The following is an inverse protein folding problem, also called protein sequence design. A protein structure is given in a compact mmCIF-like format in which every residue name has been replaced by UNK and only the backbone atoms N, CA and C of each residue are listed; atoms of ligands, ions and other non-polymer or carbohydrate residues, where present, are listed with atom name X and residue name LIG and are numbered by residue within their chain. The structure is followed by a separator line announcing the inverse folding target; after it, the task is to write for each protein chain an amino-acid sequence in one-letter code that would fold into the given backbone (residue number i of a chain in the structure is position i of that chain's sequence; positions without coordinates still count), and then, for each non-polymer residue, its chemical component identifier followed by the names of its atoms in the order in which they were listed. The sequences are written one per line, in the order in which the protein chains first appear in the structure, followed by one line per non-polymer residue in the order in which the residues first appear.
data_IF_118541566491
#
_entry.id   IF_118541566491
#
_cell.length_a   1.000
_cell.length_b   1.000
_cell.length_c   1.000
_cell.angle_alpha   90.00
_cell.angle_beta   90.00
_cell.angle_gamma   90.00
#
_symmetry.space_group_name_H-M   'P 1'
#
loop_
_entity.id
_entity.type
_entity.pdbx_description
1 polymer ?
#
# COMPACT_ATOMS: atom_id res chain seq x y z
N UNK A 1 1.93 -14.51 9.64
CA UNK A 1 0.69 -13.66 9.47
C UNK A 1 1.54 -12.36 10.95
N UNK A 2 1.62 -11.25 10.17
CA UNK A 2 2.00 -9.51 10.21
C UNK A 2 0.04 -9.06 9.93
N UNK A 3 0.04 -8.37 11.23
CA UNK A 3 -1.26 -7.10 10.85
C UNK A 3 -0.97 -5.88 11.32
N UNK A 4 -1.53 -4.85 10.85
CA UNK A 4 -1.34 -3.90 10.78
C UNK A 4 -2.32 -3.09 11.66
N UNK A 5 -2.88 -2.21 12.57
CA UNK A 5 -4.01 -1.84 12.97
C UNK A 5 -4.02 -0.29 12.38
N UNK A 6 -4.99 0.62 12.03
CA UNK A 6 -5.29 1.81 11.50
C UNK A 6 -6.54 2.53 11.84
N UNK A 7 -6.25 3.60 11.94
CA UNK A 7 -7.61 4.34 13.05
C UNK A 7 -8.25 5.42 11.88
N UNK A 8 -9.07 5.36 11.52
CA UNK A 8 -9.88 6.26 10.45
C UNK A 8 -11.18 6.29 11.05
N UNK A 9 -11.54 8.16 11.17
CA UNK A 9 -12.71 8.29 11.39
C UNK A 9 -13.33 7.37 12.87
N UNK A 10 -12.51 7.21 14.10
CA UNK A 10 -12.91 6.93 15.46
C UNK A 10 -13.09 5.28 15.17
N UNK A 11 -12.94 4.52 13.86
CA UNK A 11 -12.93 2.90 13.63
C UNK A 11 -11.50 2.29 13.56
N UNK A 12 -10.81 1.23 13.92
CA UNK A 12 -9.99 0.45 14.07
C UNK A 12 -10.10 -0.20 12.48
N UNK A 13 -8.90 -0.03 11.52
CA UNK A 13 -9.08 -0.84 10.65
C UNK A 13 -7.90 -2.20 11.06
N UNK A 14 -8.15 -3.19 10.32
CA UNK A 14 -7.08 -4.02 10.94
C UNK A 14 -6.86 -4.68 8.88
N UNK A 15 -5.63 -4.86 8.53
CA UNK A 15 -4.88 -5.06 7.60
C UNK A 15 -3.62 -5.79 7.66
N UNK A 16 -4.21 -7.20 7.12
CA UNK A 16 -3.57 -8.92 7.20
C UNK A 16 -3.00 -8.71 5.87
N UNK A 17 -1.81 -9.05 6.27
CA UNK A 17 -0.69 -9.73 4.84
C UNK A 17 -0.15 -11.09 5.06
N UNK A 18 -0.35 -11.74 4.03
CA UNK A 18 -0.04 -13.00 4.14
C UNK A 18 1.59 -12.57 3.04
N UNK A 19 2.41 -12.79 3.78
CA UNK A 19 4.11 -12.01 3.10
C UNK A 19 4.43 -11.48 3.36
N UNK A 20 5.75 -11.16 3.35
CA UNK A 20 6.64 -9.57 3.64
C UNK A 20 6.05 -8.81 4.05
N UNK A 21 6.30 -7.72 5.08
CA UNK A 21 4.86 -6.42 5.74
C UNK A 21 5.63 -5.52 4.86
N UNK A 22 6.53 -5.38 3.96
CA UNK A 22 7.10 -4.39 2.96
C UNK A 22 6.40 -3.81 1.95
N UNK A 23 5.76 -5.02 1.63
CA UNK A 23 4.83 -4.76 0.85
C UNK A 23 3.80 -4.18 0.76
N UNK A 24 3.36 -3.82 1.70
CA UNK A 24 2.05 -3.05 2.41
C UNK A 24 2.55 -1.50 1.78
N UNK A 25 3.76 -1.07 1.59
CA UNK A 25 4.33 -0.20 0.99
C UNK A 25 2.92 0.15 -0.69
N UNK A 26 3.36 -0.71 -1.56
CA UNK A 26 2.59 -0.87 -2.60
C UNK A 26 1.41 -0.54 -2.77
N UNK A 27 0.32 -0.94 -2.09
CA UNK A 27 -0.95 -0.79 -1.75
C UNK A 27 -1.17 0.69 -1.35
N UNK A 28 -0.51 1.18 -0.49
CA UNK A 28 -0.64 1.87 0.46
C UNK A 28 -0.17 3.18 -0.42
N UNK A 29 0.98 3.14 -1.61
CA UNK A 29 0.93 4.21 -2.15
C UNK A 29 0.14 4.18 -3.34
N UNK A 30 -0.72 3.11 -3.86
CA UNK A 30 -1.40 3.66 -5.00
C UNK A 30 -2.65 3.84 -4.44
N UNK A 31 -3.27 3.67 -3.56
CA UNK A 31 -4.39 4.22 -2.91
C UNK A 31 -4.48 5.12 -1.97
N UNK A 32 -3.10 5.88 -1.62
CA UNK A 32 -3.58 7.59 -0.69
C UNK A 32 -3.53 8.40 -1.25
N UNK A 33 -4.09 9.39 -1.12
CA UNK A 33 -4.36 10.61 -1.51
C UNK A 33 -3.09 11.59 -1.85
N UNK A 34 -2.79 12.19 -2.72
CA UNK A 34 -1.61 13.18 -2.95
C UNK A 34 -1.21 13.78 -1.30
N UNK A 35 0.00 14.06 -1.07
CA UNK A 35 0.38 14.40 -0.19
C UNK A 35 0.34 13.44 1.35
N UNK A 36 -0.03 12.59 1.19
CA UNK A 36 0.59 11.61 2.09
C UNK A 36 1.81 11.49 2.19
N UNK A 37 2.34 11.17 3.63
CA UNK A 37 3.55 11.08 4.02
C UNK A 37 2.94 9.12 4.74
N UNK A 38 3.91 8.36 3.78
CA UNK A 38 4.16 7.00 4.20
C UNK A 38 5.65 6.80 5.10
N UNK A 39 5.55 6.42 5.88
CA UNK A 39 6.92 6.19 6.98
C UNK A 39 7.20 4.15 7.13
N UNK A 40 8.04 4.01 6.75
CA UNK A 40 8.28 2.09 6.89
C UNK A 40 9.64 2.42 7.34
N UNK A 41 9.82 0.96 7.92
CA UNK A 41 11.47 0.73 8.05
C UNK A 41 11.86 -0.41 6.69
N UNK A 42 13.30 -0.12 6.68
CA UNK A 42 14.06 -1.02 5.62
C UNK A 42 15.64 -1.40 6.30
N UNK A 43 15.71 -2.69 6.04
CA UNK A 43 17.08 -2.84 6.88
C UNK A 43 18.12 -2.07 6.27
N UNK A 44 19.15 -2.21 7.07
CA UNK A 44 20.48 -1.35 6.42
C UNK A 44 19.91 0.20 6.48
N UNK A 45 18.88 0.76 5.98
CA UNK A 45 18.66 2.29 5.57
C UNK A 45 17.37 2.43 6.68
N UNK A 46 17.69 2.01 7.38
CA UNK A 46 16.63 2.60 8.79
C UNK A 46 14.87 3.05 8.39
N UNK A 47 14.87 4.22 8.43
CA UNK A 47 13.42 5.10 8.26
C UNK A 47 13.53 5.47 7.12
N UNK A 48 12.38 4.88 5.86
CA UNK A 48 12.28 5.59 4.67
C UNK A 48 10.74 6.20 4.83
N UNK A 49 10.65 6.92 4.21
CA UNK A 49 9.95 8.00 4.01
C UNK A 49 9.64 8.79 2.49
N UNK A 50 8.38 7.95 1.90
CA UNK A 50 7.60 8.40 0.69
C UNK A 50 6.38 9.76 0.99
N UNK A 51 6.96 10.92 -0.15
CA UNK A 51 5.49 11.57 -0.23
C UNK A 51 4.68 11.33 -1.66
N UNK A 52 3.36 11.08 -1.54
CA UNK A 52 2.27 10.64 -2.22
C UNK A 52 2.42 11.86 -3.61
N UNK A 53 2.75 11.52 -4.93
CA UNK A 53 2.36 12.53 -5.75
C UNK A 53 2.22 11.10 -6.89
N UNK A 54 1.84 11.50 -8.22
CA UNK A 54 1.35 10.92 -9.74
C UNK A 54 3.00 9.95 -9.62
N UNK A 55 4.05 10.59 -9.44
CA UNK A 55 5.42 9.49 -10.11
C UNK A 55 5.55 8.52 -9.18
N UNK A 56 5.40 8.64 -7.40
CA UNK A 56 5.54 7.71 -6.78
C UNK A 56 4.07 6.73 -6.85
N UNK A 57 3.03 6.77 -7.23
CA UNK A 57 2.16 6.30 -7.49
C UNK A 57 2.61 5.14 -8.70
N UNK A 58 2.73 5.99 -9.65
CA UNK A 58 3.37 5.27 -10.67
C UNK A 58 4.43 4.66 -10.66
N UNK A 59 5.40 4.65 -10.11
CA UNK A 59 6.43 3.92 -9.56
C UNK A 59 5.94 2.30 -8.64
N UNK A 60 4.77 2.69 -8.29
CA UNK A 60 4.53 1.75 -6.87
C UNK A 60 3.74 0.68 -8.15
N UNK A 61 2.78 1.29 -9.18
CA UNK A 61 1.98 0.32 -9.87
C UNK A 61 3.28 -0.68 -11.08
N UNK A 62 4.57 0.22 -11.21
CA UNK A 62 5.53 -0.50 -12.13
C UNK A 62 5.97 -2.17 -11.52
N UNK A 63 6.01 -1.26 -9.98
CA UNK A 63 6.85 -2.99 -8.95
C UNK A 63 5.59 -3.60 -8.75
N UNK A 64 4.48 -3.32 -8.66
CA UNK A 64 2.93 -4.25 -8.48
C UNK A 64 3.36 -5.11 -9.59
N UNK A 65 3.89 -4.67 -10.79
CA UNK A 65 3.16 -5.61 -12.12
C UNK A 65 4.32 -6.98 -12.25
N UNK A 66 5.72 -6.16 -11.39
CA UNK A 66 6.42 -7.46 -11.34
C UNK A 66 6.29 -8.23 -10.01
N UNK A 67 6.05 -8.07 -9.05
CA UNK A 67 5.10 -8.78 -7.79
C UNK A 67 3.76 -9.76 -8.26
N UNK A 68 3.44 -8.94 -9.20
CA UNK A 68 1.26 -9.57 -9.62
C UNK A 68 1.44 -11.08 -9.00
N UNK A 69 2.65 -12.13 -9.45
CA UNK A 69 2.22 -13.57 -9.07
C UNK A 69 2.36 -13.50 -7.69
N UNK A 70 2.77 -12.73 -6.53
CA UNK A 70 3.02 -12.85 -5.00
C UNK A 70 1.62 -12.38 -4.45
N UNK A 71 0.95 -11.17 -4.58
CA UNK A 71 0.23 -10.29 -4.08
C UNK A 71 -1.07 -10.69 -4.43
N UNK A 72 -1.79 -11.93 -3.17
CA UNK A 72 -2.55 -12.84 -3.88
C UNK A 72 -4.42 -11.88 -3.50
N UNK A 73 -4.27 -11.13 -2.27
CA UNK A 73 -5.37 -10.32 -2.05
C UNK A 73 -5.34 -8.83 -1.53
N UNK A 74 -5.78 -7.86 -1.64
CA UNK A 74 -5.96 -6.97 -0.89
C UNK A 74 -7.74 -6.71 -0.08
N UNK A 75 -7.72 -7.28 1.03
CA UNK A 75 -9.18 -6.98 1.48
C UNK A 75 -9.21 -5.80 2.33
N UNK A 76 -9.99 -4.88 1.50
CA UNK A 76 -10.34 -3.49 2.51
C UNK A 76 -11.93 -3.60 2.78
N UNK A 77 -11.79 -3.14 3.32
CA UNK A 77 -13.72 -3.38 4.06
C UNK A 77 -14.42 -2.49 3.70
N UNK A 78 -13.87 -1.49 2.23
CA UNK A 78 -14.88 -0.85 1.36
C UNK A 78 -14.56 -2.01 -0.11
N UNK A 79 -15.14 -2.10 -0.99
CA UNK A 79 -15.07 -2.47 -2.33
C UNK A 79 -13.89 -1.56 -2.97
N UNK A 80 -13.08 -1.14 -3.23
CA UNK A 80 -12.47 -0.61 -4.02
C UNK A 80 -12.07 -1.47 -5.24
N UNK A 81 -13.08 -1.22 -6.08
CA UNK A 81 -12.72 -1.95 -7.60
C UNK A 81 -11.27 -1.32 -8.23
N UNK A 82 -10.52 -2.42 -7.96
CA UNK A 82 -9.00 -1.76 -8.35
C UNK A 82 -9.29 -2.03 -10.24
N UNK A 83 -10.12 -2.50 -10.66
CA UNK A 83 -10.25 -2.56 -12.06
C UNK A 83 -11.21 -0.93 -12.63
N UNK A 84 -11.59 -0.08 -11.94
CA UNK A 84 -12.11 1.34 -12.33
C UNK A 84 -10.71 2.31 -12.21
N UNK A 85 -9.88 2.14 -11.43
CA UNK A 85 -8.73 3.20 -11.29
C UNK A 85 -7.98 2.96 -12.49
N UNK A 86 -7.32 1.70 -12.77
CA UNK A 86 -6.88 1.56 -13.70
C UNK A 86 -6.99 1.60 -15.33
N UNK A 87 -8.36 1.66 -15.26
CA UNK A 87 -8.39 2.98 -16.93
C UNK A 87 -7.91 3.59 -17.18
N UNK A 88 -6.98 3.88 -17.18
CA UNK A 88 -6.33 4.66 -18.12
C UNK A 88 -6.20 4.29 -19.93
#
# INVERSE_FOLDING_TARGET
FKSILTRRNNRSILVEVLGEEDLLVLPTMMFSPDNTIIIYGQPDWGLVLIEIDSITRKTALNFWALFKPCIKQIHVDEELDINEELKV
#
